data_IF_932451829311
#
_entry.id   IF_932451829311
#
_cell.length_a   1.000
_cell.length_b   1.000
_cell.length_c   1.000
_cell.angle_alpha   90.00
_cell.angle_beta   90.00
_cell.angle_gamma   90.00
#
_symmetry.space_group_name_H-M   'P 1'
#
loop_
_entity.id
_entity.type
_entity.pdbx_description
1 polymer ?
#
# COMPACT_ATOMS: atom_id res chain seq x y z
N UNK A 1 -5.21 -8.94 -5.40
CA UNK A 1 -3.16 -8.79 -6.03
C UNK A 1 -3.85 -7.98 -7.60
N UNK A 2 -4.34 -7.91 -8.63
CA UNK A 2 -4.92 -7.67 -9.59
C UNK A 2 -5.03 -6.37 -9.51
N UNK A 3 -6.29 -6.27 -8.73
CA UNK A 3 -6.98 -4.62 -8.37
C UNK A 3 -5.99 -3.60 -7.65
N UNK A 4 -5.59 -4.04 -6.68
CA UNK A 4 -4.10 -3.13 -6.22
C UNK A 4 -3.25 -2.39 -7.30
N UNK A 5 -2.52 -3.42 -8.08
CA UNK A 5 -1.78 -2.91 -9.30
C UNK A 5 -2.28 -2.00 -10.15
N UNK A 6 -3.70 -2.81 -10.50
CA UNK A 6 -4.61 -2.18 -11.58
C UNK A 6 -4.80 -0.30 -11.16
N UNK A 7 -5.15 -0.08 -9.83
CA UNK A 7 -5.42 0.87 -9.22
C UNK A 7 -3.97 2.00 -9.22
N UNK A 8 -2.80 1.14 -8.35
CA UNK A 8 -1.62 2.33 -8.47
C UNK A 8 -1.07 2.34 -9.85
N UNK A 9 -1.68 1.65 -11.10
CA UNK A 9 -1.42 2.13 -12.50
C UNK A 9 -2.58 3.48 -12.78
N UNK A 10 -4.02 3.38 -12.55
CA UNK A 10 -4.68 4.11 -12.74
C UNK A 10 -5.13 5.36 -12.44
N UNK A 11 -4.27 5.11 -10.91
CA UNK A 11 -3.70 6.55 -10.00
C UNK A 11 -2.68 7.42 -10.55
N UNK A 12 -2.15 6.64 -11.12
CA UNK A 12 -0.88 7.94 -12.36
C UNK A 12 -0.66 8.01 -13.68
N UNK A 13 -1.57 7.30 -14.18
CA UNK A 13 -2.72 7.52 -15.48
C UNK A 13 -2.66 9.07 -15.74
N UNK A 14 -1.58 9.75 -16.69
CA UNK A 14 -1.85 11.06 -17.15
C UNK A 14 -1.47 11.98 -16.53
N UNK A 15 -0.55 11.77 -15.21
CA UNK A 15 -0.01 12.47 -14.21
C UNK A 15 1.03 13.06 -14.33
N UNK A 16 1.64 14.10 -14.77
CA UNK A 16 2.83 14.41 -14.83
C UNK A 16 3.49 15.22 -13.81
N UNK A 17 4.45 14.35 -12.92
CA UNK A 17 4.97 15.25 -11.76
C UNK A 17 6.42 14.62 -11.79
N UNK A 18 6.90 14.41 -11.20
CA UNK A 18 8.47 14.26 -10.50
C UNK A 18 8.18 12.72 -10.16
N UNK A 19 9.81 11.99 -10.02
CA UNK A 19 9.47 11.03 -9.78
C UNK A 19 9.14 10.29 -8.45
N UNK A 20 9.28 11.19 -7.29
CA UNK A 20 8.48 10.84 -6.00
C UNK A 20 7.38 11.17 -5.93
N UNK A 21 7.15 12.30 -6.93
CA UNK A 21 5.55 12.35 -6.48
C UNK A 21 4.42 11.14 -7.16
N UNK A 22 4.82 10.50 -8.52
CA UNK A 22 4.47 9.88 -9.15
C UNK A 22 4.68 8.79 -8.50
N UNK A 23 5.11 8.23 -7.63
CA UNK A 23 5.32 7.30 -6.60
C UNK A 23 4.49 7.40 -5.49
N UNK A 24 4.59 8.50 -5.09
CA UNK A 24 4.02 8.46 -3.78
C UNK A 24 2.11 8.32 -4.22
N UNK A 25 1.64 8.74 -5.02
CA UNK A 25 0.53 8.72 -5.95
C UNK A 25 0.02 7.23 -6.02
N UNK A 26 0.90 6.51 -6.80
CA UNK A 26 0.82 5.11 -7.03
C UNK A 26 0.60 4.48 -5.64
N UNK A 27 1.33 4.82 -4.70
CA UNK A 27 1.35 3.87 -3.14
C UNK A 27 0.26 4.02 -2.78
N UNK A 28 -0.37 5.29 -2.89
CA UNK A 28 -1.83 5.91 -1.91
C UNK A 28 -2.98 5.01 -2.84
N UNK A 29 -2.73 5.62 -4.16
CA UNK A 29 -4.03 4.32 -4.94
C UNK A 29 -3.70 2.92 -5.00
N UNK A 30 -2.86 2.42 -4.29
CA UNK A 30 -2.62 0.82 -3.64
C UNK A 30 -3.17 0.66 -2.43
N UNK A 31 -2.64 1.62 -1.40
CA UNK A 31 -3.81 1.84 -0.39
C UNK A 31 -4.45 1.70 -0.39
N UNK A 32 -5.32 2.27 -1.05
CA UNK A 32 -6.57 2.71 -0.75
C UNK A 32 -7.51 1.77 -1.99
N UNK A 33 -6.70 0.85 -2.87
CA UNK A 33 -7.58 -0.75 -3.62
C UNK A 33 -7.28 -1.77 -2.39
N UNK A 34 -6.01 -1.79 -1.53
CA UNK A 34 -6.04 -3.09 -0.60
C UNK A 34 -7.10 -3.14 0.54
N UNK A 35 -7.50 -1.58 1.16
CA UNK A 35 -8.36 -1.32 2.05
C UNK A 35 -9.90 -1.87 1.61
N UNK A 36 -10.26 -1.86 0.35
CA UNK A 36 -11.25 -2.14 -0.17
C UNK A 36 -11.46 -3.73 -0.28
N UNK A 37 -10.39 -4.45 -0.41
CA UNK A 37 -10.20 -6.09 -0.62
C UNK A 37 -11.03 -6.66 0.57
N UNK A 38 -11.45 -6.37 1.55
CA UNK A 38 -12.02 -7.11 2.74
C UNK A 38 -13.58 -6.92 2.23
N UNK A 39 -14.59 -6.05 1.94
CA UNK A 39 -15.74 -5.94 1.04
C UNK A 39 -16.64 -6.94 0.45
N UNK A 40 -15.18 -7.31 -0.69
CA UNK A 40 -15.38 -8.55 -1.73
C UNK A 40 -16.00 -9.61 -1.22
N UNK A 41 -15.37 -10.51 0.01
CA UNK A 41 -16.27 -11.78 0.27
C UNK A 41 -16.59 -11.65 1.52
N UNK A 42 -18.20 -12.44 1.58
CA UNK A 42 -19.17 -12.66 3.10
C UNK A 42 -18.04 -13.67 3.92
N UNK A 43 -17.37 -13.34 3.74
CA UNK A 43 -16.57 -15.24 4.62
C UNK A 43 -15.41 -14.15 5.28
N UNK A 44 -15.02 -13.15 4.38
CA UNK A 44 -13.84 -12.24 4.97
C UNK A 44 -13.68 -11.36 5.52
N UNK A 45 -15.18 -10.94 6.14
CA UNK A 45 -15.90 -10.15 7.02
C UNK A 45 -15.39 -9.95 8.30
N UNK A 46 -15.96 -11.09 8.52
CA UNK A 46 -16.07 -11.89 9.72
C UNK A 46 -14.63 -11.85 10.41
N UNK A 47 -13.53 -12.01 9.80
CA UNK A 47 -12.01 -12.31 10.11
C UNK A 47 -11.23 -11.32 10.01
N UNK A 48 -11.61 -9.70 9.33
CA UNK A 48 -10.93 -8.38 9.18
C UNK A 48 -9.51 -8.46 7.99
N UNK A 49 -9.49 -9.84 7.68
CA UNK A 49 -7.86 -10.41 6.88
C UNK A 49 -8.07 -9.40 5.57
N UNK A 50 -6.60 -8.67 5.31
CA UNK A 50 -6.70 -8.36 3.60
C UNK A 50 -6.16 -9.20 2.71
N UNK A 51 -6.03 -8.98 1.40
CA UNK A 51 -5.94 -9.88 0.47
C UNK A 51 -4.49 -9.66 0.64
N UNK A 52 -3.65 -10.73 0.95
CA UNK A 52 -1.67 -10.98 1.44
C UNK A 52 -1.20 -10.64 0.45
N UNK A 53 -1.88 -11.19 -1.28
CA UNK A 53 -1.21 -10.94 -2.54
C UNK A 53 -1.28 -9.05 -2.62
N UNK A 54 -2.32 -8.73 -2.27
CA UNK A 54 -2.10 -7.13 -2.54
C UNK A 54 -1.25 -6.15 -1.79
N UNK A 55 -1.59 -6.84 -0.12
CA UNK A 55 -0.77 -6.44 0.58
C UNK A 55 0.98 -6.38 0.05
N UNK A 56 1.77 -7.10 -0.28
CA UNK A 56 2.57 -7.64 -0.97
C UNK A 56 3.20 -6.51 -1.98
N UNK A 57 2.27 -6.12 -2.80
CA UNK A 57 2.25 -4.98 -3.53
C UNK A 57 2.72 -3.82 -3.30
N UNK A 58 2.02 -3.59 -2.42
CA UNK A 58 1.94 -2.24 -1.39
C UNK A 58 3.30 -1.62 -0.62
N UNK A 59 3.59 -3.01 -0.04
CA UNK A 59 4.75 -3.12 0.64
C UNK A 59 5.91 -2.96 -0.61
N UNK A 60 6.20 -3.59 -1.79
CA UNK A 60 7.03 -3.14 -2.85
C UNK A 60 6.80 -1.80 -3.68
N UNK A 61 5.75 -1.33 -3.42
CA UNK A 61 5.62 0.21 -4.03
C UNK A 61 6.32 1.17 -2.80
N UNK A 62 5.99 0.84 -1.71
CA UNK A 62 6.52 1.69 -0.82
C UNK A 62 7.91 1.70 -0.27
N UNK A 63 8.34 0.48 -0.65
CA UNK A 63 9.68 0.01 -0.33
C UNK A 63 10.75 0.84 -1.56
N UNK A 64 10.58 0.95 -2.98
CA UNK A 64 10.30 1.44 -4.12
C UNK A 64 10.10 3.24 -3.83
N UNK A 65 9.29 3.82 -2.93
CA UNK A 65 8.85 5.07 -3.14
C UNK A 65 10.41 5.06 -1.60
N UNK A 66 10.55 4.76 -0.78
CA UNK A 66 11.34 5.30 0.20
C UNK A 66 13.15 4.64 -0.29
N UNK A 67 13.21 4.06 -1.62
CA UNK A 67 14.44 4.53 -2.41
C UNK A 67 14.63 5.44 -2.79
N UNK A 68 13.43 5.85 -3.56
CA UNK A 68 13.08 7.75 -4.16
C UNK A 68 13.83 8.42 -3.64
N UNK A 69 13.03 8.47 -2.44
CA UNK A 69 13.02 10.10 -1.44
C UNK A 69 14.25 9.40 -0.30
N UNK A 70 15.37 8.59 -0.64
CA UNK A 70 16.21 8.63 0.28
C UNK A 70 17.58 9.51 -0.55
N UNK A 71 17.82 10.65 -0.21
CA UNK A 71 19.30 11.10 -0.79
C UNK A 71 19.95 10.75 0.04
N UNK A 72 20.74 9.36 -0.10
CA UNK A 72 21.96 9.63 0.32
C UNK A 72 22.73 8.82 2.34
N UNK A 73 21.41 9.34 2.73
CA UNK A 73 21.58 9.74 4.10
C UNK A 73 20.95 8.44 5.26
N UNK A 74 21.42 7.95 5.74
CA UNK A 74 20.88 6.83 6.97
C UNK A 74 20.48 5.70 6.87
N UNK A 75 20.97 4.57 7.12
CA UNK A 75 21.11 3.64 7.18
C UNK A 75 19.76 2.53 8.10
N UNK A 76 19.40 3.85 8.66
CA UNK A 76 18.31 3.22 9.90
C UNK A 76 16.97 3.83 9.98
N UNK A 77 16.10 2.45 9.29
CA UNK A 77 14.52 2.23 9.63
C UNK A 77 14.28 1.69 7.69
N UNK A 78 14.42 0.16 7.88
CA UNK A 78 13.36 -0.05 6.75
C UNK A 78 12.00 -0.15 6.42
N UNK A 79 11.44 -0.14 7.76
CA UNK A 79 10.10 -0.42 7.95
C UNK A 79 9.18 1.10 8.04
N UNK A 80 9.18 1.81 7.21
CA UNK A 80 8.16 2.53 7.51
C UNK A 80 6.82 2.32 6.41
N UNK A 81 5.79 2.12 7.47
CA UNK A 81 4.32 1.67 7.64
C UNK A 81 4.15 -0.06 7.79
N UNK A 82 4.82 -0.60 7.93
CA UNK A 82 4.71 -1.75 8.51
C UNK A 82 3.76 -2.08 9.95
N UNK A 83 3.97 -1.26 10.77
CA UNK A 83 3.80 -0.75 11.88
C UNK A 83 2.13 -0.34 12.22
N UNK A 84 1.67 0.38 11.19
CA UNK A 84 0.71 0.68 11.06
C UNK A 84 -0.55 -0.31 10.18
N UNK A 85 -0.59 -1.24 9.60
CA UNK A 85 -0.77 -2.62 9.45
C UNK A 85 -0.70 -3.62 10.23
N UNK A 86 0.15 -3.79 11.36
CA UNK A 86 0.60 -4.73 12.56
C UNK A 86 -0.75 -4.39 13.87
N UNK A 87 -1.16 -3.20 13.65
CA UNK A 87 -1.94 -2.63 14.89
C UNK A 87 -3.41 -2.22 14.31
N UNK A 88 -4.11 -3.07 13.13
CA UNK A 88 -5.73 -2.87 13.59
C UNK A 88 -6.45 -2.87 14.78
N UNK A 89 -6.78 -1.90 14.93
CA UNK A 89 -7.80 -2.50 16.22
C UNK A 89 -8.95 -3.51 16.44
N UNK A 90 -8.38 -4.57 17.03
CA UNK A 90 -9.23 -6.07 16.84
C UNK A 90 -9.86 -5.43 18.08
N UNK A 91 -11.42 -4.61 17.58
CA UNK A 91 -12.28 -4.48 18.94
C UNK A 91 -12.71 -5.65 19.12
N UNK A 92 -12.99 -5.79 20.21
CA UNK A 92 -13.23 -7.04 21.10
C UNK A 92 -14.97 -6.72 21.35
N UNK A 93 -15.66 -7.81 20.43
CA UNK A 93 -16.75 -8.06 21.14
C UNK A 93 -18.15 -8.43 20.13
#
# INVERSE_FOLDING_TARGET
MLSVIRAAAEGIQGLQADLETLWRTAYQAAQDALERTPQQLPVLKEAGVVDAGGLGVVVLIGGLLQSITRSETDGSNCLIGLSDFMEMPTEEV
#
